data_IF_078182713465
#
_entry.id   IF_078182713465
#
_cell.length_a   1.000
_cell.length_b   1.000
_cell.length_c   1.000
_cell.angle_alpha   90.00
_cell.angle_beta   90.00
_cell.angle_gamma   90.00
#
_symmetry.space_group_name_H-M   'P 1'
#
loop_
_entity.id
_entity.type
_entity.pdbx_description
1 polymer ?
#
# COMPACT_ATOMS: atom_id res chain seq x y z
N UNK A 1 -14.26 39.59 -33.22
CA UNK A 1 -13.30 38.52 -33.13
C UNK A 1 -13.21 38.65 -31.86
N UNK A 2 -13.60 37.93 -30.54
CA UNK A 2 -13.75 37.83 -29.69
C UNK A 2 -12.17 37.32 -29.04
N UNK A 3 -11.40 37.98 -28.09
CA UNK A 3 -10.20 37.31 -27.55
C UNK A 3 -10.06 36.05 -26.77
N UNK A 4 -9.54 35.07 -27.45
CA UNK A 4 -9.48 33.99 -26.39
C UNK A 4 -8.58 34.15 -24.90
N UNK A 5 -9.00 34.14 -23.97
CA UNK A 5 -8.84 34.63 -22.45
C UNK A 5 -7.82 33.33 -22.27
N UNK A 6 -6.39 33.34 -21.91
CA UNK A 6 -5.56 32.22 -21.84
C UNK A 6 -6.11 31.88 -20.46
N UNK A 7 -6.35 30.60 -20.53
CA UNK A 7 -6.38 29.73 -19.57
C UNK A 7 -4.83 29.75 -18.63
N UNK A 8 -5.03 29.94 -17.30
CA UNK A 8 -4.36 30.30 -16.40
C UNK A 8 -3.59 28.80 -16.33
N UNK A 9 -2.32 28.79 -16.16
CA UNK A 9 -1.72 28.05 -15.98
C UNK A 9 -1.85 26.78 -14.98
N UNK A 10 -2.20 25.76 -15.09
CA UNK A 10 -2.27 24.47 -14.38
C UNK A 10 -0.89 24.47 -13.77
N UNK A 11 -0.50 24.64 -12.48
CA UNK A 11 0.43 24.13 -12.14
C UNK A 11 1.18 23.04 -12.17
N UNK A 12 1.99 22.32 -12.76
CA UNK A 12 2.55 21.13 -12.85
C UNK A 12 2.56 20.16 -11.44
N UNK A 13 2.57 18.64 -11.72
CA UNK A 13 2.80 18.11 -10.60
C UNK A 13 4.11 18.11 -9.76
N UNK A 14 4.90 18.10 -10.44
CA UNK A 14 6.18 18.26 -10.56
C UNK A 14 6.58 19.80 -9.53
N UNK A 15 6.15 20.50 -9.59
CA UNK A 15 5.96 22.17 -9.27
C UNK A 15 4.90 22.34 -7.95
N UNK A 16 4.29 21.80 -7.68
CA UNK A 16 3.62 21.48 -6.14
C UNK A 16 4.89 20.98 -5.03
N UNK A 17 4.93 19.68 -6.08
CA UNK A 17 6.43 18.45 -5.07
C UNK A 17 7.01 19.39 -4.64
N UNK A 18 8.07 20.27 -4.87
CA UNK A 18 8.83 20.93 -4.74
C UNK A 18 8.90 21.85 -3.70
N UNK A 19 7.33 22.36 -3.40
CA UNK A 19 6.74 23.46 -2.74
C UNK A 19 6.97 22.96 -1.05
N UNK A 20 6.96 21.42 -1.11
CA UNK A 20 6.06 20.77 0.28
C UNK A 20 6.76 20.61 1.30
N UNK A 21 6.70 21.49 2.00
CA UNK A 21 7.81 21.60 3.51
C UNK A 21 7.11 20.24 4.53
N UNK A 22 8.10 19.73 4.41
CA UNK A 22 8.05 18.43 4.98
C UNK A 22 8.66 18.40 6.70
N UNK A 23 9.32 19.41 6.89
CA UNK A 23 9.69 20.58 8.80
C UNK A 23 8.44 20.75 9.16
N UNK A 24 7.25 21.25 8.28
CA UNK A 24 6.11 21.00 9.21
C UNK A 24 5.68 19.36 9.59
N UNK A 25 5.78 18.37 9.46
CA UNK A 25 5.19 17.26 10.01
C UNK A 25 5.86 17.52 11.38
N UNK A 26 7.38 17.42 11.43
CA UNK A 26 8.16 17.45 12.89
C UNK A 26 7.25 17.51 13.80
N UNK A 27 5.88 18.48 14.24
CA UNK A 27 5.32 19.33 15.19
C UNK A 27 4.18 18.00 15.63
N UNK A 28 4.08 16.97 14.74
CA UNK A 28 3.05 16.49 15.12
C UNK A 28 3.41 15.02 15.92
N UNK A 29 2.83 14.41 17.18
CA UNK A 29 2.98 12.98 17.24
C UNK A 29 2.85 12.37 16.74
N UNK A 30 3.07 11.22 16.61
CA UNK A 30 3.00 9.93 15.34
C UNK A 30 1.10 9.23 16.29
N UNK A 31 0.48 8.68 15.83
CA UNK A 31 -0.47 7.62 16.06
C UNK A 31 0.36 6.43 16.59
N UNK A 32 -0.55 5.88 17.52
CA UNK A 32 0.06 4.35 18.33
C UNK A 32 0.11 3.37 17.06
N UNK A 33 -0.73 3.47 15.72
CA UNK A 33 -0.22 2.46 14.56
C UNK A 33 0.55 3.00 14.10
N UNK A 34 1.04 4.44 13.83
CA UNK A 34 2.43 4.53 12.93
C UNK A 34 3.14 3.75 13.79
N UNK A 35 3.71 4.05 14.94
CA UNK A 35 5.00 3.82 16.06
C UNK A 35 4.77 2.39 15.78
N UNK A 36 3.60 1.23 15.37
CA UNK A 36 3.68 -0.11 16.12
C UNK A 36 4.01 -0.69 14.75
N UNK A 37 3.53 -0.10 13.04
CA UNK A 37 3.75 -0.61 12.13
C UNK A 37 5.50 -0.04 12.08
N UNK A 38 6.48 0.75 12.32
CA UNK A 38 7.53 1.26 12.30
C UNK A 38 8.32 0.35 13.11
N UNK A 39 7.94 -0.12 14.05
CA UNK A 39 8.23 -1.32 15.00
C UNK A 39 8.31 -2.87 14.14
N UNK A 40 7.15 -3.04 13.90
CA UNK A 40 6.67 -4.07 12.78
C UNK A 40 7.96 -4.18 11.96
N UNK A 41 8.07 -3.28 10.87
CA UNK A 41 9.12 -2.82 10.19
C UNK A 41 10.66 -3.50 10.29
N UNK A 42 11.15 -2.77 11.56
CA UNK A 42 12.04 -3.27 12.16
C UNK A 42 12.09 -4.75 12.97
N UNK A 43 11.02 -5.35 12.79
CA UNK A 43 11.07 -7.27 13.16
C UNK A 43 11.11 -7.68 12.01
N UNK A 44 10.64 -7.46 10.97
CA UNK A 44 10.57 -7.73 9.75
C UNK A 44 12.31 -7.59 9.41
N UNK A 45 13.15 -6.81 9.50
CA UNK A 45 14.34 -6.60 8.78
C UNK A 45 15.30 -7.14 9.76
N UNK A 46 15.33 -7.51 11.13
CA UNK A 46 15.83 -8.17 12.07
C UNK A 46 16.72 -7.44 12.17
N UNK A 47 18.25 -8.50 12.57
CA UNK A 47 19.69 -7.79 12.56
C UNK A 47 19.94 -7.43 11.45
N UNK A 48 19.80 -7.67 10.22
CA UNK A 48 20.32 -7.29 8.83
C UNK A 48 19.78 -5.58 8.77
N UNK A 49 18.84 -4.91 9.25
CA UNK A 49 18.46 -3.27 10.00
C UNK A 49 17.66 -3.02 8.64
N UNK A 50 17.36 -1.68 8.65
CA UNK A 50 16.78 -0.67 7.77
C UNK A 50 17.71 -0.28 6.76
N UNK A 51 18.00 0.00 5.42
CA UNK A 51 18.97 0.65 4.93
C UNK A 51 18.79 2.35 5.57
N UNK A 52 17.47 2.36 5.21
CA UNK A 52 17.29 4.18 5.62
C UNK A 52 16.35 3.88 7.35
N UNK A 53 16.97 5.11 7.91
CA UNK A 53 15.54 5.36 8.85
C UNK A 53 14.13 5.80 8.69
N UNK A 54 13.32 5.13 9.05
CA UNK A 54 12.08 5.98 8.61
C UNK A 54 11.80 7.11 8.79
N UNK A 55 11.46 7.69 7.49
CA UNK A 55 11.40 9.52 7.17
C UNK A 55 10.35 9.67 8.23
N UNK A 56 10.13 11.25 8.35
CA UNK A 56 8.64 11.34 9.39
C UNK A 56 7.59 11.95 8.23
N UNK A 57 7.79 11.30 6.78
CA UNK A 57 7.09 11.51 6.01
C UNK A 57 5.94 10.06 6.23
N UNK A 58 6.69 9.11 6.54
CA UNK A 58 6.44 7.31 6.51
C UNK A 58 5.53 7.77 8.06
N UNK A 59 5.68 8.42 8.77
CA UNK A 59 5.18 8.15 10.46
C UNK A 59 3.03 8.93 9.70
N UNK A 60 3.62 10.27 9.04
CA UNK A 60 2.37 11.27 8.58
C UNK A 60 1.21 9.97 7.29
N UNK A 61 1.97 9.61 6.95
CA UNK A 61 1.65 8.52 6.04
C UNK A 61 0.53 7.44 6.75
N UNK A 62 1.05 7.04 7.28
CA UNK A 62 0.28 5.66 8.72
C UNK A 62 -0.25 6.31 8.96
N UNK A 63 -0.64 7.58 9.56
CA UNK A 63 -1.68 8.45 10.73
C UNK A 63 -2.58 8.49 9.85
N UNK A 64 -2.33 9.31 8.31
CA UNK A 64 -2.98 9.50 6.97
C UNK A 64 -4.27 7.86 6.94
N UNK A 65 -3.60 6.97 6.99
CA UNK A 65 -3.87 5.54 6.55
C UNK A 65 -5.08 4.89 7.43
N UNK A 66 -4.83 5.16 9.08
CA UNK A 66 -5.50 4.91 10.15
C UNK A 66 -6.71 6.28 10.45
N UNK A 67 -7.06 7.22 9.40
CA UNK A 67 -7.56 8.20 9.68
C UNK A 67 -8.64 8.24 8.54
N UNK A 68 -8.53 7.58 7.67
CA UNK A 68 -9.16 7.61 6.33
C UNK A 68 -8.91 6.95 5.49
N UNK A 69 -10.40 6.37 5.11
CA UNK A 69 -10.63 5.11 4.09
C UNK A 69 -10.09 5.10 2.76
N UNK A 70 -9.85 6.42 2.04
CA UNK A 70 -9.16 6.51 0.89
C UNK A 70 -8.01 7.65 0.72
N UNK A 71 -6.79 7.03 0.58
CA UNK A 71 -5.98 8.48 0.67
C UNK A 71 -5.34 8.21 -0.59
N UNK A 72 -4.85 9.59 -1.21
CA UNK A 72 -3.93 9.62 -2.50
C UNK A 72 -2.37 10.15 -2.08
N UNK A 73 -1.15 9.12 -1.87
CA UNK A 73 -0.06 9.61 -1.26
C UNK A 73 0.82 10.20 -2.55
N UNK A 74 1.00 11.53 -2.95
CA UNK A 74 2.00 12.25 -3.84
C UNK A 74 3.14 12.38 -3.07
N UNK A 75 4.17 12.38 -3.50
CA UNK A 75 5.84 12.15 -2.83
C UNK A 75 6.75 12.67 -4.01
N UNK A 76 7.68 13.09 -3.88
CA UNK A 76 9.10 13.02 -4.50
C UNK A 76 9.75 11.83 -5.10
N UNK A 77 10.53 11.50 -6.09
CA UNK A 77 10.47 10.01 -6.51
C UNK A 77 11.85 9.33 -5.33
N UNK A 78 12.19 8.20 -5.13
CA UNK A 78 12.74 7.83 -3.73
C UNK A 78 12.62 7.88 -2.70
N UNK A 79 10.96 8.32 -2.62
CA UNK A 79 11.11 8.56 -0.91
C UNK A 79 10.23 6.89 -0.69
N UNK A 80 10.29 5.91 -0.92
CA UNK A 80 9.86 4.43 -0.96
C UNK A 80 8.98 4.34 -0.34
N UNK A 81 7.47 5.21 -0.86
CA UNK A 81 6.42 5.14 -0.61
C UNK A 81 5.94 3.35 -0.62
N UNK A 82 6.05 2.99 -1.71
CA UNK A 82 5.85 1.48 -2.45
C UNK A 82 5.82 0.50 -0.91
N UNK A 83 7.43 0.91 -0.95
CA UNK A 83 8.19 -0.34 0.35
C UNK A 83 7.34 0.03 1.51
N UNK A 84 7.65 0.92 1.88
CA UNK A 84 6.93 1.68 3.45
C UNK A 84 5.29 1.48 3.11
N UNK A 85 4.67 1.40 2.63
CA UNK A 85 2.97 1.62 2.74
C UNK A 85 2.08 0.35 1.51
N UNK A 86 3.07 -0.62 0.61
CA UNK A 86 2.59 -1.43 0.32
C UNK A 86 3.32 -2.86 0.28
N UNK A 87 4.21 -2.74 0.34
CA UNK A 87 4.69 -4.54 0.67
C UNK A 87 5.08 -4.46 2.28
N UNK A 88 5.00 -3.54 3.14
CA UNK A 88 5.16 -4.11 4.75
C UNK A 88 3.75 -4.10 5.04
N UNK A 89 2.77 -3.46 4.04
CA UNK A 89 1.19 -3.33 4.43
C UNK A 89 0.89 -4.89 4.15
N UNK A 90 1.09 -5.11 3.73
CA UNK A 90 0.74 -6.88 3.03
C UNK A 90 1.61 -7.53 4.21
N UNK A 91 2.22 -7.40 4.81
CA UNK A 91 3.06 -8.34 5.55
C UNK A 91 2.41 -8.00 6.69
N UNK A 92 2.12 -6.74 6.97
CA UNK A 92 1.39 -6.36 8.40
C UNK A 92 0.18 -7.16 8.33
N UNK A 93 -0.78 -7.21 7.60
CA UNK A 93 -2.05 -7.65 8.02
C UNK A 93 -1.96 -9.12 7.41
N UNK A 94 -0.81 -9.70 6.49
CA UNK A 94 -0.46 -11.01 6.80
C UNK A 94 -0.27 -11.55 8.09
N UNK A 95 0.44 -10.41 9.10
CA UNK A 95 0.49 -11.10 10.45
C UNK A 95 -0.31 -10.99 11.19
N UNK A 96 -1.30 -9.52 11.80
CA UNK A 96 -2.22 -9.92 12.53
C UNK A 96 -3.53 -9.65 12.22
N UNK A 97 -4.11 -9.88 10.78
CA UNK A 97 -4.88 -10.51 10.22
C UNK A 97 -5.92 -8.85 10.18
N UNK A 98 -5.23 -7.58 10.22
CA UNK A 98 -5.96 -6.68 9.97
C UNK A 98 -5.28 -5.51 10.34
N UNK A 99 -6.26 -4.12 10.39
CA UNK A 99 -5.16 -2.97 10.77
C UNK A 99 -6.62 -2.01 12.02
N UNK A 100 -5.42 -1.70 13.53
CA UNK A 100 -6.22 -1.22 14.48
C UNK A 100 -7.01 -0.23 13.98
N UNK A 101 -8.48 -0.17 14.69
CA UNK A 101 -9.37 0.45 14.20
C UNK A 101 -9.94 0.68 12.72
N UNK A 102 -9.61 0.13 11.77
CA UNK A 102 -10.08 -0.44 10.50
C UNK A 102 -10.71 -2.08 10.34
N UNK A 103 -10.37 -3.06 11.20
CA UNK A 103 -10.41 -4.30 11.42
C UNK A 103 -10.17 -5.26 10.45
N UNK A 104 -10.52 -6.61 10.80
CA UNK A 104 -10.14 -7.84 10.07
C UNK A 104 -10.19 -7.54 8.14
N UNK A 105 -8.53 -8.26 7.65
CA UNK A 105 -8.98 -8.08 6.24
C UNK A 105 -8.36 -9.46 6.03
N UNK A 106 -9.26 -10.32 5.41
CA UNK A 106 -9.02 -11.58 4.24
C UNK A 106 -8.23 -11.56 2.97
N UNK A 107 -9.32 -10.28 2.62
CA UNK A 107 -8.89 -9.97 1.07
C UNK A 107 -8.37 -8.86 0.35
N UNK A 108 -7.41 -8.49 0.03
CA UNK A 108 -7.10 -7.60 -0.94
C UNK A 108 -6.70 -7.47 -2.34
N UNK A 109 -6.69 -6.22 -3.25
CA UNK A 109 -6.32 -6.25 -4.53
C UNK A 109 -4.99 -5.16 -4.34
N UNK A 110 -3.62 -5.61 -5.72
CA UNK A 110 -2.70 -4.81 -5.69
C UNK A 110 -2.80 -4.75 -7.18
N UNK A 111 -2.99 -3.37 -7.77
CA UNK A 111 -3.25 -2.86 -9.23
C UNK A 111 -1.82 -2.03 -9.26
N UNK A 112 -1.20 -2.42 -10.60
CA UNK A 112 -0.31 -1.90 -11.23
C UNK A 112 -0.35 -1.22 -12.42
N UNK A 113 0.51 -0.86 -13.01
CA UNK A 113 0.79 -0.53 -14.81
C UNK A 113 0.34 -1.98 -15.41
N UNK A 114 0.73 -3.06 -15.35
CA UNK A 114 0.79 -3.93 -15.53
C UNK A 114 1.34 -5.52 -14.61
N UNK A 115 0.89 -6.77 -15.29
CA UNK A 115 1.19 -7.94 -14.57
C UNK A 115 2.81 -7.86 -14.55
N UNK A 116 3.77 -8.14 -15.45
CA UNK A 116 5.35 -7.95 -16.17
C UNK A 116 5.93 -7.39 -14.90
N UNK A 117 5.81 -5.89 -15.13
CA UNK A 117 6.67 -4.92 -14.70
C UNK A 117 6.21 -5.04 -12.57
N UNK A 118 4.98 -4.59 -12.93
CA UNK A 118 4.48 -3.86 -11.45
C UNK A 118 3.64 -5.20 -10.69
N UNK A 119 3.10 -6.40 -10.82
CA UNK A 119 2.77 -7.32 -9.75
C UNK A 119 4.00 -8.40 -9.86
N UNK A 120 4.32 -9.04 -10.71
CA UNK A 120 5.35 -9.70 -10.39
C UNK A 120 6.43 -9.27 -9.51
N UNK A 121 7.03 -8.02 -9.54
CA UNK A 121 8.07 -7.59 -8.99
C UNK A 121 7.50 -6.99 -7.16
N UNK A 122 6.42 -6.92 -7.23
CA UNK A 122 5.17 -6.80 -5.97
C UNK A 122 6.34 -7.56 -5.46
N UNK A 123 5.64 -9.25 -5.90
CA UNK A 123 5.24 -10.96 -6.01
C UNK A 123 7.07 -10.81 -4.76
N UNK A 124 8.01 -10.63 -5.78
CA UNK A 124 9.10 -11.18 -5.88
C UNK A 124 10.40 -10.07 -4.53
N UNK A 125 9.56 -9.16 -4.30
CA UNK A 125 10.37 -8.06 -3.02
C UNK A 125 9.29 -9.06 -1.92
N UNK A 126 8.26 -9.18 -1.98
CA UNK A 126 7.33 -10.05 -0.57
C UNK A 126 7.69 -11.10 -0.58
N UNK A 127 7.91 -12.30 -1.70
CA UNK A 127 8.85 -13.55 -1.22
C UNK A 127 10.28 -13.47 -0.35
N UNK A 128 11.27 -11.85 -1.25
CA UNK A 128 12.05 -12.15 -0.51
C UNK A 128 12.22 -11.31 0.76
N UNK A 129 11.17 -10.47 1.03
CA UNK A 129 11.18 -10.04 2.99
C UNK A 129 10.93 -11.27 3.29
N UNK A 130 9.71 -12.30 2.96
CA UNK A 130 9.73 -13.33 3.77
C UNK A 130 10.67 -14.11 4.39
N UNK A 131 11.24 -14.29 3.01
CA UNK A 131 12.55 -15.33 2.70
C UNK A 131 13.54 -15.13 3.87
N UNK A 132 13.83 -13.76 3.76
CA UNK A 132 14.77 -12.88 4.83
C UNK A 132 14.07 -13.19 6.22
N UNK A 133 13.11 -13.34 6.63
CA UNK A 133 12.55 -12.68 8.11
C UNK A 133 12.11 -13.71 8.70
N UNK A 134 12.96 -14.16 10.21
CA UNK A 134 12.85 -14.88 10.75
C UNK A 134 11.41 -14.99 11.20
N UNK A 135 11.55 -13.54 11.67
CA UNK A 135 9.88 -13.24 12.30
C UNK A 135 8.40 -13.21 11.33
N UNK A 136 9.05 -13.14 10.34
CA UNK A 136 7.86 -12.98 9.42
C UNK A 136 7.38 -14.95 9.19
N UNK A 137 8.83 -15.58 8.96
CA UNK A 137 8.54 -17.03 8.96
C UNK A 137 7.81 -18.12 10.25
N UNK A 138 8.29 -16.82 11.23
CA UNK A 138 7.61 -17.61 12.75
C UNK A 138 6.42 -17.65 12.67
N UNK A 139 5.13 -16.04 12.44
CA UNK A 139 4.38 -15.52 12.65
C UNK A 139 3.26 -15.94 11.50
N UNK A 140 3.92 -16.47 10.25
CA UNK A 140 3.22 -16.63 8.88
C UNK A 140 3.69 -17.91 8.49
N UNK A 141 3.67 -19.17 9.66
CA UNK A 141 3.58 -20.41 8.38
C UNK A 141 3.66 -21.16 7.70
N UNK A 142 3.00 -20.46 7.03
CA UNK A 142 1.77 -20.67 5.48
C UNK A 142 2.03 -19.72 4.38
N UNK A 143 2.75 -19.75 3.41
CA UNK A 143 2.79 -18.41 2.42
C UNK A 143 2.71 -19.44 1.16
N UNK A 144 1.82 -19.07 0.06
CA UNK A 144 1.79 -19.88 -1.48
C UNK A 144 1.56 -18.51 -2.22
N UNK A 145 3.09 -18.32 -3.06
CA UNK A 145 3.39 -16.98 -3.79
C UNK A 145 2.90 -17.85 -5.73
N UNK A 146 1.99 -17.14 -6.32
CA UNK A 146 1.96 -16.87 -7.29
C UNK A 146 2.25 -15.63 -8.13
N UNK A 147 2.10 -15.88 -9.66
CA UNK A 147 2.59 -14.64 -10.41
C UNK A 147 1.39 -13.76 -10.10
N UNK A 148 0.37 -13.47 -9.60
CA UNK A 148 -1.09 -12.86 -9.69
C UNK A 148 -1.69 -13.20 -8.58
N UNK A 149 -1.52 -14.22 -7.17
CA UNK A 149 -1.49 -14.87 -5.89
C UNK A 149 -0.84 -14.70 -4.61
N UNK A 150 -0.63 -14.16 -3.72
CA UNK A 150 -0.22 -13.83 -3.02
C UNK A 150 -1.04 -14.41 -1.23
N UNK A 151 -0.88 -15.93 -1.08
CA UNK A 151 -1.82 -16.06 0.12
C UNK A 151 -1.02 -16.41 1.16
N UNK A 152 -1.52 -15.79 2.43
CA UNK A 152 -0.53 -16.29 3.81
C UNK A 152 -1.52 -16.42 5.02
N UNK A 153 -0.91 -17.29 5.69
CA UNK A 153 -1.72 -18.23 6.52
C UNK A 153 -1.09 -18.06 7.96
N UNK A 154 -1.49 -17.12 9.22
CA UNK A 154 -0.55 -16.64 10.54
C UNK A 154 -0.58 -17.38 11.47
N UNK A 155 0.00 -17.77 12.02
CA UNK A 155 -0.07 -18.52 13.63
C UNK A 155 -1.40 -18.48 14.14
N UNK A 156 -2.24 -17.40 14.66
CA UNK A 156 -3.69 -17.61 15.32
C UNK A 156 -4.00 -18.14 13.87
N UNK A 157 -4.32 -19.09 12.48
CA UNK A 157 -4.75 -19.42 11.90
C UNK A 157 -5.69 -18.28 10.90
N UNK A 158 -5.74 -17.52 10.92
CA UNK A 158 -6.11 -15.93 10.13
C UNK A 158 -5.25 -15.91 8.51
N UNK A 159 -6.12 -16.20 7.64
CA UNK A 159 -6.20 -16.27 6.65
C UNK A 159 -6.38 -14.67 5.46
N UNK A 160 -5.16 -14.64 4.85
CA UNK A 160 -4.97 -13.25 4.20
C UNK A 160 -4.86 -13.49 2.48
N UNK A 161 -5.41 -13.20 1.93
CA UNK A 161 -4.71 -13.47 0.30
C UNK A 161 -4.81 -11.96 -0.57
N UNK A 162 -4.04 -11.37 -1.44
CA UNK A 162 -3.54 -10.15 -2.30
C UNK A 162 -3.65 -10.80 -3.50
N UNK A 163 -4.85 -10.42 -4.08
CA UNK A 163 -4.70 -10.26 -5.72
C UNK A 163 -3.79 -9.33 -6.56
N UNK A 164 -3.04 -9.59 -7.67
CA UNK A 164 -2.29 -8.48 -8.19
C UNK A 164 -3.31 -8.62 -9.70
N UNK A 165 -3.45 -7.44 -10.14
CA UNK A 165 -4.04 -7.05 -11.30
C UNK A 165 -3.34 -5.98 -12.42
N UNK A 166 -3.16 -5.60 -13.29
CA UNK A 166 -2.65 -4.81 -14.62
C UNK A 166 -3.66 -4.08 -14.74
N UNK A 167 -3.40 -2.32 -14.56
CA UNK A 167 -4.46 -1.36 -15.16
C UNK A 167 -5.18 -1.61 -15.87
N UNK A 168 -4.69 -2.43 -17.28
CA UNK A 168 -5.60 -2.87 -18.50
C UNK A 168 -6.51 -3.96 -17.85
N UNK A 169 -6.50 -4.47 -16.83
CA UNK A 169 -7.53 -5.48 -16.63
C UNK A 169 -8.41 -5.32 -15.67
N UNK A 170 -10.09 -6.10 -15.99
CA UNK A 170 -11.12 -5.56 -15.36
C UNK A 170 -10.98 -6.31 -13.63
N UNK A 171 -11.09 -5.39 -13.01
CA UNK A 171 -11.15 -6.34 -11.07
C UNK A 171 -12.70 -6.84 -10.90
N UNK A 172 -13.62 -6.29 -11.88
CA UNK A 172 -14.85 -6.94 -11.33
C UNK A 172 -15.27 -8.25 -10.93
N UNK A 173 -16.33 -8.20 -10.09
CA UNK A 173 -16.42 -9.60 -9.38
C UNK A 173 -15.68 -10.17 -8.80
N UNK A 174 -14.17 -9.79 -8.65
CA UNK A 174 -13.84 -10.45 -7.80
C UNK A 174 -14.07 -10.48 -6.51
N UNK A 175 -13.99 -11.85 -6.23
CA UNK A 175 -13.67 -12.52 -4.93
C UNK A 175 -12.43 -13.39 -4.16
N UNK A 176 -12.43 -13.94 -2.77
CA UNK A 176 -11.63 -14.73 -2.88
C UNK A 176 -12.28 -15.34 -1.22
N UNK A 177 -12.15 -16.38 -0.69
CA UNK A 177 -13.20 -17.25 0.03
C UNK A 177 -14.62 -16.94 -0.32
N UNK A 178 -14.79 -16.74 -1.03
CA UNK A 178 -16.50 -16.22 -1.23
C UNK A 178 -16.57 -14.41 -0.88
N UNK A 179 -15.41 -13.63 -0.20
CA UNK A 179 -15.50 -12.40 0.66
C UNK A 179 -14.87 -11.35 -0.83
N UNK A 180 -15.45 -10.44 -0.72
CA UNK A 180 -15.00 -9.13 -1.06
C UNK A 180 -13.48 -8.51 -0.86
N UNK A 181 -12.88 -8.14 -1.79
CA UNK A 181 -11.73 -7.17 -1.03
C UNK A 181 -12.28 -5.94 -0.22
N UNK A 182 -11.73 -5.95 0.90
CA UNK A 182 -12.05 -5.11 1.52
C UNK A 182 -11.22 -3.81 1.91
N UNK A 183 -9.21 -4.01 1.19
CA UNK A 183 -8.06 -3.25 0.92
C UNK A 183 -7.52 -3.29 -0.52
N UNK A 184 -7.47 -1.90 -1.08
CA UNK A 184 -6.56 -1.94 -2.23
C UNK A 184 -5.28 -1.07 -2.09
N UNK A 185 -4.49 -1.62 -3.04
CA UNK A 185 -3.38 -0.92 -3.45
C UNK A 185 -3.68 -0.76 -4.62
N UNK A 186 -2.94 0.94 -5.21
CA UNK A 186 -3.15 1.25 -6.78
C UNK A 186 -1.59 1.33 -6.91
N UNK A 187 -0.80 0.82 -7.86
CA UNK A 187 0.65 1.69 -8.10
C UNK A 187 0.50 2.34 -9.31
N UNK A 188 0.73 3.75 -9.94
CA UNK A 188 0.92 4.27 -10.57
C UNK A 188 0.61 5.81 -11.01
N UNK A 189 1.08 6.54 -12.19
CA UNK A 189 1.50 7.84 -11.86
C UNK A 189 -0.22 8.14 -12.82
N UNK A 190 -0.74 6.96 -13.87
CA UNK A 190 -2.32 7.06 -13.69
C UNK A 190 -3.40 7.13 -13.13
N UNK A 191 -3.84 8.04 -12.55
CA UNK A 191 -5.00 7.91 -11.90
C UNK A 191 -6.06 7.33 -12.53
N UNK A 192 -6.21 6.16 -12.50
CA UNK A 192 -7.55 5.38 -13.23
C UNK A 192 -8.89 5.55 -12.70
N UNK A 193 -9.71 6.36 -13.25
CA UNK A 193 -11.07 6.95 -12.38
C UNK A 193 -11.71 5.56 -12.74
N UNK A 194 -12.36 4.26 -12.97
CA UNK A 194 -12.45 3.38 -13.04
C UNK A 194 -12.55 2.19 -12.22
N UNK A 195 -12.30 2.20 -11.28
CA UNK A 195 -12.37 1.54 -9.48
C UNK A 195 -13.73 2.10 -9.06
N UNK A 196 -14.94 1.44 -10.18
CA UNK A 196 -16.25 2.14 -9.72
C UNK A 196 -16.67 3.46 -9.47
N UNK A 197 -17.13 3.99 -10.27
CA UNK A 197 -17.87 5.21 -9.85
C UNK A 197 -19.90 4.26 -9.36
N UNK A 198 -19.78 4.18 -8.00
CA UNK A 198 -21.02 4.10 -7.70
C UNK A 198 -22.32 4.83 -8.51
N UNK A 199 -22.18 4.61 -9.25
CA UNK A 199 -23.50 5.49 -10.59
C UNK A 199 -25.07 4.21 -9.12
N UNK A 200 -25.87 4.74 -8.33
CA UNK A 200 -26.37 4.41 -7.71
C UNK A 200 -27.37 4.38 -8.95
N UNK A 201 -28.13 3.66 -9.32
CA UNK A 201 -28.75 3.60 -10.43
C UNK A 201 -30.45 2.63 -9.72
N UNK A 202 -31.30 4.10 -9.61
CA UNK A 202 -32.31 3.69 -8.96
C UNK A 202 -33.15 2.32 -9.24
#
# INVERSE_FOLDING_TARGET
MGSMEKVKATRELEDIIKEVDYLSLQKQMPSSFALEFITFIKMVNGEGGEEHKSPIIHLDMLDQVAEHDENLFVAFRGSAKTTALHEYMFLYIATYGGIPKFGEVNVAIYVSDTIDNGVKSMRQNLEFRYNKSEFLQKYIPWVKFTDVRWEFKNLEGKSFCVRGFGASTGVRGFKEYGERPTWCHEEGTIIGSDFGTMKVED
#
